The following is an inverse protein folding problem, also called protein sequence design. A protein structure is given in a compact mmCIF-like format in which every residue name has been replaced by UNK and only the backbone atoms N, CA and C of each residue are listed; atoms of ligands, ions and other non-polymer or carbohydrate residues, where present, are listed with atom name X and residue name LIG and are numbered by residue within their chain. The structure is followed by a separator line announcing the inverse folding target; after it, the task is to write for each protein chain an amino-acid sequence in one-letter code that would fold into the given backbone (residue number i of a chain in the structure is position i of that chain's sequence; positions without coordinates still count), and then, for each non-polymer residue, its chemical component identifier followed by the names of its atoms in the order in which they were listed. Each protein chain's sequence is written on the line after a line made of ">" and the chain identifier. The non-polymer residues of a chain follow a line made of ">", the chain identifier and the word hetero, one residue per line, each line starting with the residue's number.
data_IF_891606120979
#
_entry.id   IF_891606120979
#
_cell.length_a   1.000
_cell.length_b   1.000
_cell.length_c   1.000
_cell.angle_alpha   90.00
_cell.angle_beta   90.00
_cell.angle_gamma   90.00
#
_symmetry.space_group_name_H-M   'P 1'
#
loop_
_entity.id
_entity.type
_entity.pdbx_description
1 polymer ?
#
# COMPACT_ATOMS: atom_id res chain seq x y z
N UNK A 1 1.55 -4.19 9.06
CA UNK A 1 2.19 -5.57 9.57
C UNK A 1 1.06 -6.33 8.77
N UNK A 2 -0.17 -6.58 9.44
CA UNK A 2 -1.78 -7.28 8.29
C UNK A 2 -1.74 -6.55 6.95
N UNK A 3 -1.52 -4.90 6.76
CA UNK A 3 -2.01 -4.65 5.56
C UNK A 3 -0.59 -4.93 4.39
N UNK A 4 0.52 -5.38 5.20
CA UNK A 4 1.57 -6.11 4.06
C UNK A 4 1.43 -7.52 3.83
N UNK A 5 1.10 -8.16 4.89
CA UNK A 5 0.79 -9.53 4.75
C UNK A 5 -0.35 -9.65 3.62
N UNK A 6 -1.88 -9.40 3.72
CA UNK A 6 -2.72 -8.89 2.93
C UNK A 6 -2.34 -8.46 1.24
N UNK A 7 -1.09 -7.68 1.19
CA UNK A 7 -0.40 -7.10 0.16
C UNK A 7 0.08 -8.62 -0.67
N UNK A 8 1.55 -9.29 -0.05
CA UNK A 8 1.84 -10.27 -0.58
C UNK A 8 1.15 -11.23 -1.19
N UNK A 9 -0.08 -11.79 0.13
CA UNK A 9 -0.79 -12.99 -0.23
C UNK A 9 -1.59 -12.10 -1.50
N UNK A 10 -2.65 -11.52 -1.43
CA UNK A 10 -3.07 -10.94 -2.83
C UNK A 10 -2.27 -10.51 -3.72
N UNK A 11 -0.85 -10.29 -3.86
CA UNK A 11 -0.18 -10.59 -5.29
C UNK A 11 0.08 -11.86 -5.89
N UNK A 12 0.30 -13.05 -4.63
CA UNK A 12 0.72 -14.57 -4.89
C UNK A 12 -0.94 -15.18 -5.27
N UNK A 13 -2.29 -14.95 -4.81
CA UNK A 13 -3.00 -15.07 -4.90
C UNK A 13 -3.59 -14.94 -6.43
N UNK A 14 -3.49 -13.63 -6.60
CA UNK A 14 -3.64 -13.19 -8.05
C UNK A 14 -3.03 -13.49 -9.54
N UNK A 15 -1.52 -13.80 -8.83
CA UNK A 15 -0.43 -14.29 -9.80
C UNK A 15 -1.09 -15.65 -10.21
N UNK A 16 -1.27 -16.52 -8.92
CA UNK A 16 -1.74 -18.10 -9.35
C UNK A 16 -2.97 -18.07 -10.04
N UNK A 17 -3.73 -17.72 -9.68
CA UNK A 17 -4.91 -17.35 -10.93
C UNK A 17 -4.95 -16.74 -12.20
N UNK A 18 -4.35 -16.51 -12.58
CA UNK A 18 -4.29 -15.41 -13.92
C UNK A 18 -3.01 -15.84 -14.39
N UNK A 19 -2.09 -17.06 -13.95
CA UNK A 19 -1.57 -18.34 -15.03
C UNK A 19 -2.29 -18.07 -15.56
N UNK A 20 -3.36 -18.76 -15.74
CA UNK A 20 -4.21 -19.56 -16.84
C UNK A 20 -5.13 -18.86 -17.68
N UNK A 21 -4.90 -17.31 -17.44
CA UNK A 21 -5.75 -16.69 -18.62
C UNK A 21 -4.62 -15.47 -19.60
N UNK A 22 -3.69 -15.62 -18.63
CA UNK A 22 -2.96 -14.56 -19.58
C UNK A 22 -1.57 -15.55 -20.92
N UNK A 23 -1.53 -15.12 -22.34
CA UNK A 23 -0.79 -15.52 -23.25
C UNK A 23 1.19 -15.63 -22.96
N UNK A 24 1.23 -15.66 -21.74
CA UNK A 24 2.98 -15.52 -21.58
C UNK A 24 3.09 -16.44 -20.14
N UNK A 25 4.23 -16.78 -20.15
CA UNK A 25 4.51 -17.67 -19.07
C UNK A 25 4.69 -17.30 -17.81
N UNK A 26 3.73 -17.34 -17.04
CA UNK A 26 4.08 -16.52 -15.63
C UNK A 26 4.67 -17.96 -14.34
N UNK A 27 5.86 -18.24 -14.81
CA UNK A 27 6.17 -19.20 -13.90
C UNK A 27 6.81 -18.64 -12.53
N UNK A 28 7.07 -19.37 -11.48
CA UNK A 28 7.91 -18.95 -10.29
C UNK A 28 8.98 -19.38 -10.15
N UNK A 29 9.68 -17.84 -10.77
CA UNK A 29 11.61 -17.97 -11.05
C UNK A 29 12.18 -16.79 -9.85
N UNK A 30 12.99 -16.72 -9.81
CA UNK A 30 14.15 -16.08 -9.69
C UNK A 30 13.40 -14.15 -9.90
N UNK A 31 13.18 -14.22 -11.09
CA UNK A 31 12.21 -12.74 -10.99
C UNK A 31 11.13 -12.70 -10.58
N UNK A 32 10.32 -13.53 -9.90
CA UNK A 32 9.05 -13.06 -9.40
C UNK A 32 9.41 -13.24 -8.13
N UNK A 33 10.81 -13.68 -7.62
CA UNK A 33 10.53 -13.63 -6.13
C UNK A 33 11.44 -11.93 -5.93
N UNK A 34 12.32 -11.17 -7.22
CA UNK A 34 12.36 -10.06 -7.23
C UNK A 34 11.09 -8.89 -7.45
N UNK A 35 10.37 -9.74 -7.78
CA UNK A 35 8.76 -8.43 -8.33
C UNK A 35 8.55 -8.80 -6.83
N UNK A 36 8.14 -9.92 -6.07
CA UNK A 36 8.03 -9.52 -4.44
C UNK A 36 8.35 -8.45 -3.58
N UNK A 37 9.78 -8.84 -3.71
CA UNK A 37 10.61 -7.86 -2.98
C UNK A 37 10.59 -6.43 -3.42
N UNK A 38 10.38 -5.91 -4.33
CA UNK A 38 10.43 -4.64 -4.95
C UNK A 38 9.04 -4.01 -4.78
N UNK A 39 7.27 -5.03 -4.76
CA UNK A 39 6.56 -4.81 -3.91
C UNK A 39 6.34 -4.34 -2.86
N UNK A 40 6.77 -5.28 -1.88
CA UNK A 40 7.05 -4.71 -0.74
C UNK A 40 7.71 -3.61 -0.12
N UNK A 41 9.03 -3.68 -0.89
CA UNK A 41 9.79 -1.96 -0.85
C UNK A 41 8.62 -0.84 -1.10
N UNK A 42 7.88 -0.90 -2.10
CA UNK A 42 7.11 0.34 -2.53
C UNK A 42 5.40 0.56 -1.32
N UNK A 43 5.46 -0.72 -1.57
CA UNK A 43 3.68 -0.35 -0.35
C UNK A 43 4.58 -0.20 1.09
N UNK A 44 5.40 -0.37 1.77
CA UNK A 44 6.06 0.18 2.65
C UNK A 44 6.35 1.32 2.18
N UNK A 45 6.66 2.35 1.62
CA UNK A 45 6.91 3.22 1.31
C UNK A 45 5.68 4.31 1.50
N UNK A 46 4.57 3.91 0.67
CA UNK A 46 3.59 4.51 0.77
C UNK A 46 2.84 4.00 1.87
N UNK A 47 2.76 3.82 2.95
CA UNK A 47 2.20 3.21 4.10
C UNK A 47 3.23 3.90 5.16
N UNK A 48 4.96 4.33 5.34
CA UNK A 48 5.19 5.36 5.86
C UNK A 48 4.61 6.83 5.76
N UNK A 49 5.20 7.00 4.19
CA UNK A 49 4.46 8.68 4.18
C UNK A 49 2.95 9.12 4.86
N UNK A 50 2.17 8.16 4.97
CA UNK A 50 0.46 8.11 5.33
C UNK A 50 0.64 8.38 7.20
N UNK A 51 1.66 7.40 7.89
CA UNK A 51 1.82 7.59 9.32
C UNK A 51 2.15 8.17 9.41
N UNK A 52 3.47 9.11 8.85
CA UNK A 52 4.04 10.13 8.93
C UNK A 52 3.02 11.36 8.78
N UNK A 53 2.08 11.47 8.11
CA UNK A 53 1.20 12.63 8.16
C UNK A 53 0.22 12.79 8.97
N UNK A 54 -0.11 11.39 9.41
CA UNK A 54 -1.18 11.33 10.51
C UNK A 54 -0.10 12.31 12.14
N UNK A 55 1.22 11.45 12.18
CA UNK A 55 1.58 12.01 13.12
C UNK A 55 2.09 13.20 13.34
N UNK A 56 2.18 13.88 12.27
CA UNK A 56 2.50 15.47 12.23
C UNK A 56 1.56 16.44 12.06
N UNK A 57 0.20 15.95 11.68
CA UNK A 57 -1.27 16.23 12.06
C UNK A 57 -1.81 16.43 13.35
N UNK A 58 -1.20 15.16 14.16
CA UNK A 58 -1.31 14.84 15.49
C UNK A 58 -0.57 15.95 16.12
N UNK A 59 0.78 16.55 16.06
CA UNK A 59 1.52 17.29 16.66
C UNK A 59 0.73 18.68 16.63
N UNK A 60 0.46 18.87 15.08
CA UNK A 60 0.06 20.73 14.61
C UNK A 60 -1.68 20.51 15.42
N UNK A 61 -1.85 19.74 15.40
CA UNK A 61 -3.99 19.99 15.50
C UNK A 61 -4.44 19.10 17.02
N UNK A 62 -3.52 19.20 18.06
CA UNK A 62 -4.01 18.26 19.34
C UNK A 62 -5.32 18.42 19.85
N UNK A 63 -6.04 19.79 19.43
CA UNK A 63 -6.97 19.94 20.12
C UNK A 63 -8.37 19.01 19.49
N UNK A 64 -8.14 18.66 17.60
CA UNK A 64 -9.19 18.31 16.87
C UNK A 64 -9.80 16.63 16.88
N UNK A 65 -10.66 17.03 16.42
CA UNK A 65 -11.09 15.40 16.74
C UNK A 65 -10.28 14.29 16.11
N UNK A 66 -9.97 13.14 16.14
CA UNK A 66 -9.02 12.58 15.70
C UNK A 66 -9.58 12.03 14.23
N UNK A 67 -10.96 11.97 14.07
CA UNK A 67 -11.98 11.60 12.68
C UNK A 67 -11.03 12.83 12.03
N UNK A 68 -11.55 14.01 11.74
CA UNK A 68 -11.50 15.18 11.08
C UNK A 68 -9.63 15.09 10.91
N UNK A 69 -8.51 15.06 11.54
CA UNK A 69 -7.51 14.61 11.63
C UNK A 69 -7.34 13.28 10.65
N UNK A 70 -7.63 12.61 10.32
CA UNK A 70 -7.62 11.31 9.87
C UNK A 70 -7.65 11.71 8.66
N UNK A 71 -9.32 12.13 8.13
CA UNK A 71 -9.38 12.99 7.10
C UNK A 71 -8.52 13.77 6.52
N UNK A 72 -7.87 14.43 6.83
CA UNK A 72 -7.44 15.57 6.34
C UNK A 72 -5.57 15.42 5.98
N UNK A 73 -5.27 14.32 7.29
CA UNK A 73 -4.26 13.61 6.62
C UNK A 73 -3.84 12.53 5.82
N UNK A 74 -5.33 11.67 5.52
CA UNK A 74 -5.26 10.93 4.08
C UNK A 74 -5.75 11.72 2.46
N UNK A 75 -6.24 12.97 2.60
CA UNK A 75 -6.43 13.80 1.57
C UNK A 75 -4.94 14.37 1.45
N UNK A 76 -4.47 15.18 2.26
CA UNK A 76 -3.02 15.52 1.83
C UNK A 76 -2.15 14.23 1.08
N UNK A 77 -1.78 12.94 1.45
CA UNK A 77 -1.20 12.21 0.67
C UNK A 77 -1.84 11.69 -0.35
N UNK A 78 -2.83 11.50 -0.23
CA UNK A 78 -3.80 10.92 -1.44
C UNK A 78 -3.37 11.40 -2.75
N UNK A 79 -3.46 12.48 -2.80
CA UNK A 79 -2.74 13.20 -4.27
C UNK A 79 -0.99 12.75 -4.41
N UNK A 80 -0.20 12.60 -3.84
CA UNK A 80 1.57 11.71 -3.69
C UNK A 80 1.11 11.06 -4.45
N UNK A 81 0.51 9.80 -3.54
CA UNK A 81 0.44 8.53 -3.66
C UNK A 81 -0.05 8.33 -5.13
N UNK A 82 -0.86 8.81 -5.64
CA UNK A 82 -1.61 8.56 -6.54
C UNK A 82 -0.71 9.03 -7.73
N UNK A 83 -0.45 10.24 -7.70
CA UNK A 83 0.75 10.35 -8.48
C UNK A 83 1.79 9.57 -9.16
N UNK A 84 2.24 9.17 -7.64
CA UNK A 84 3.24 7.90 -7.77
C UNK A 84 3.11 6.60 -8.24
N UNK A 85 1.56 6.16 -7.86
CA UNK A 85 1.34 5.05 -8.52
C UNK A 85 0.84 5.10 -9.88
N UNK A 86 0.27 6.30 -10.51
CA UNK A 86 -0.22 6.31 -11.74
C UNK A 86 1.20 6.40 -12.48
N UNK A 87 2.19 7.10 -12.16
CA UNK A 87 3.09 7.16 -13.14
C UNK A 87 4.33 5.44 -13.00
N UNK A 88 4.61 5.06 -12.24
CA UNK A 88 4.79 4.05 -12.12
C UNK A 88 3.49 2.80 -12.87
N UNK A 89 2.53 2.97 -12.98
CA UNK A 89 2.02 2.24 -13.79
C UNK A 89 1.81 2.31 -15.22
N UNK A 90 2.09 3.69 -15.22
CA UNK A 90 2.16 4.27 -16.91
C UNK A 90 3.87 2.96 -17.66
N UNK A 91 4.78 3.05 -16.52
CA UNK A 91 6.17 2.32 -16.88
C UNK A 91 5.57 0.91 -17.17
N UNK A 92 4.92 0.50 -16.04
CA UNK A 92 4.46 -1.13 -16.03
C UNK A 92 3.83 -1.21 -17.46
N UNK A 93 3.25 -0.46 -17.62
CA UNK A 93 1.92 -0.55 -19.05
C UNK A 93 3.00 -0.76 -20.51
N UNK A 94 3.89 0.15 -20.74
CA UNK A 94 4.52 0.62 -21.66
C UNK A 94 5.38 -0.96 -21.50
N UNK A 95 6.17 -1.28 -20.70
CA UNK A 95 6.73 -2.73 -20.15
C UNK A 95 6.31 -3.96 -20.90
N UNK A 96 5.03 -3.72 -20.49
CA UNK A 96 4.15 -4.91 -20.36
C UNK A 96 3.84 -5.05 -22.00
N UNK A 97 3.48 -4.06 -23.02
CA UNK A 97 3.42 -4.48 -24.61
C UNK A 97 4.62 -4.58 -24.72
N UNK A 98 5.87 -3.55 -24.55
CA UNK A 98 6.98 -3.68 -25.39
C UNK A 98 8.28 -4.62 -24.73
N UNK A 99 7.65 -4.95 -23.69
CA UNK A 99 8.66 -6.04 -22.88
C UNK A 99 8.90 -7.29 -23.42
N UNK A 100 9.86 -8.39 -23.04
CA UNK A 100 9.86 -9.65 -23.42
C UNK A 100 9.40 -10.65 -22.38
N UNK A 101 9.01 -11.90 -23.01
CA UNK A 101 7.95 -12.69 -21.92
C UNK A 101 8.56 -13.12 -20.50
N UNK A 102 10.05 -12.46 -20.49
CA UNK A 102 10.56 -12.61 -19.10
C UNK A 102 10.57 -11.55 -17.88
N UNK A 103 10.39 -10.33 -18.63
CA UNK A 103 9.92 -9.26 -18.14
C UNK A 103 8.64 -9.03 -17.78
N UNK A 104 7.50 -9.76 -18.30
CA UNK A 104 6.60 -9.30 -18.76
C UNK A 104 5.79 -10.03 -17.59
N UNK A 105 6.03 -11.18 -16.84
CA UNK A 105 5.78 -11.77 -15.74
C UNK A 105 6.03 -10.75 -14.84
N UNK A 106 7.41 -10.48 -14.19
CA UNK A 106 7.90 -9.37 -13.09
C UNK A 106 7.09 -8.49 -13.32
N UNK A 107 6.82 -7.51 -14.30
CA UNK A 107 6.10 -6.58 -14.61
C UNK A 107 4.42 -6.24 -14.45
N UNK A 108 3.65 -7.63 -15.02
CA UNK A 108 2.61 -8.13 -14.43
C UNK A 108 2.56 -8.40 -12.72
N UNK A 109 3.53 -8.95 -12.32
CA UNK A 109 3.13 -9.26 -10.92
C UNK A 109 3.50 -7.69 -10.24
N UNK A 110 4.10 -6.94 -10.45
CA UNK A 110 4.33 -5.52 -9.87
C UNK A 110 3.32 -4.96 -9.81
N UNK A 111 2.21 -5.13 -11.43
CA UNK A 111 1.27 -4.28 -11.71
C UNK A 111 0.24 -4.37 -10.65
N UNK A 112 0.36 -6.04 -10.34
CA UNK A 112 -0.68 -6.10 -9.07
C UNK A 112 -0.53 -5.43 -7.92
N UNK A 113 0.91 -5.76 -7.76
CA UNK A 113 1.11 -5.47 -6.28
C UNK A 113 1.33 -3.81 -6.34
N UNK A 114 1.71 -3.01 -7.13
CA UNK A 114 1.18 -1.50 -6.90
C UNK A 114 -0.62 -1.00 -7.13
N UNK A 115 -1.23 -1.75 -7.85
CA UNK A 115 -2.11 -1.72 -7.09
C UNK A 115 -3.17 -1.85 -6.19
N UNK A 116 -2.35 -3.10 -5.72
CA UNK A 116 -3.17 -3.87 -4.35
C UNK A 116 -2.21 -2.78 -3.40
N UNK A 117 -1.34 -2.69 -3.45
CA UNK A 117 -0.38 -1.63 -2.40
C UNK A 117 -1.12 -0.35 -2.06
N UNK A 118 -1.28 0.61 -3.74
CA UNK A 118 -1.53 1.95 -2.85
C UNK A 118 -3.47 1.96 -2.31
N UNK A 119 -4.21 0.54 -3.04
CA UNK A 119 -5.12 0.47 -2.16
C UNK A 119 -5.27 0.47 -0.70
N UNK A 120 -4.45 -0.75 -0.29
CA UNK A 120 -4.45 -0.96 0.75
C UNK A 120 -3.69 0.15 1.94
N UNK A 121 -3.09 0.60 1.21
CA UNK A 121 -2.32 1.69 2.03
C UNK A 121 -3.34 3.22 2.02
N UNK A 122 -3.94 3.17 1.78
CA UNK A 122 -5.11 4.53 1.67
C UNK A 122 -6.35 4.10 2.49
N UNK A 123 -6.79 2.80 1.98
CA UNK A 123 -8.56 2.21 2.54
C UNK A 123 -7.67 1.47 3.89
N UNK A 124 -6.82 0.88 4.46
CA UNK A 124 -6.64 -0.40 5.33
C UNK A 124 -5.61 0.78 6.46
N UNK A 125 -4.66 1.49 5.76
CA UNK A 125 -4.04 1.59 6.80
C UNK A 125 -4.35 2.82 7.97
N UNK A 126 -5.02 4.14 7.63
CA UNK A 126 -6.32 5.24 7.81
C UNK A 126 -7.06 4.50 8.87
N UNK A 127 -7.89 3.18 9.03
CA UNK A 127 -8.38 2.83 9.87
C UNK A 127 -7.99 2.24 11.05
N UNK A 128 -7.29 1.63 10.79
CA UNK A 128 -6.09 0.85 11.42
C UNK A 128 -5.32 1.46 12.26
N UNK A 129 -5.15 2.87 12.00
CA UNK A 129 -4.23 4.14 12.62
C UNK A 129 -5.39 4.54 13.69
N UNK A 130 -6.31 5.26 13.10
CA UNK A 130 -7.28 5.34 13.91
C UNK A 130 -7.92 4.49 15.14
N UNK A 131 -7.66 3.02 14.85
CA UNK A 131 -7.80 1.93 15.80
C UNK A 131 -7.03 2.18 16.90
N UNK A 132 -5.64 2.64 16.66
CA UNK A 132 -4.50 2.17 17.02
C UNK A 132 -4.71 3.38 18.48
N UNK A 133 -4.94 4.93 17.81
CA UNK A 133 -4.84 6.12 18.46
C UNK A 133 -5.92 6.54 19.17
N UNK A 134 -7.46 5.99 18.83
CA UNK A 134 -8.61 5.76 19.70
C UNK A 134 -8.05 5.35 20.60
N UNK A 135 -7.52 4.04 20.91
CA UNK A 135 -7.15 3.03 21.71
C UNK A 135 -6.25 3.57 23.14
N UNK A 136 -5.14 4.36 22.43
CA UNK A 136 -4.28 4.86 23.25
C UNK A 136 -5.11 5.93 23.85
N UNK A 137 -6.12 6.89 23.39
CA UNK A 137 -6.92 8.26 24.01
C UNK A 137 -7.65 7.48 25.13
N UNK A 138 -8.46 6.67 24.94
CA UNK A 138 -8.68 5.74 25.84
C UNK A 138 -8.24 5.49 26.86
N UNK A 139 -7.31 5.05 26.55
CA UNK A 139 -5.97 4.39 27.76
C UNK A 139 -5.81 5.58 29.14
N UNK A 140 -5.19 6.61 27.50
CA UNK A 140 -4.87 7.97 28.98
C UNK A 140 -5.70 8.52 29.61
N UNK A 141 -7.48 8.89 29.03
CA UNK A 141 -8.57 9.10 29.74
C UNK A 141 -9.21 7.85 31.06
N UNK A 142 -8.39 6.44 30.77
CA UNK A 142 -8.86 5.90 32.42
C UNK A 142 -7.75 5.96 32.97
N UNK A 143 -6.42 6.37 32.78
CA UNK A 143 -5.63 6.41 33.50
C UNK A 143 -5.56 7.36 34.11
N UNK A 144 -5.91 8.92 33.92
CA UNK A 144 -6.34 9.93 34.57
C UNK A 144 -7.39 10.20 35.44
N UNK A 145 -8.16 9.51 35.54
CA UNK A 145 -9.33 8.82 36.43
C UNK A 145 -9.20 8.16 37.42
N UNK A 146 -7.82 7.74 37.58
CA UNK A 146 -8.01 6.46 38.59
C UNK A 146 -6.49 7.41 39.83
#
# INVERSE_FOLDING_TARGET
>A
MAALAVDTFAVIGLYSLLWKVMPFSMEIDQTFVAAILTIVGYSINDKVVVFDRVREYTQLYPKRGLLALFNDSMNATLARTINTGLSTILVIICILFLGGDAVRSFVFAMLIGVVVGTITSLFVAAPVAYKMMSNQQNKKLTDTKK
#
